data_IF_449261676438
#
_entry.id   IF_449261676438
#
_cell.length_a   1.000
_cell.length_b   1.000
_cell.length_c   1.000
_cell.angle_alpha   90.00
_cell.angle_beta   90.00
_cell.angle_gamma   90.00
#
_symmetry.space_group_name_H-M   'P 1'
#
loop_
_entity.id
_entity.type
_entity.pdbx_description
1 polymer ?
#
# COMPACT_ATOMS: atom_id res chain seq x y z
N UNK A 1 9.83 6.35 -30.24
CA UNK A 1 10.71 6.11 -28.94
C UNK A 1 9.53 5.23 -28.51
N UNK A 2 9.90 4.30 -28.31
CA UNK A 2 9.51 3.64 -27.79
C UNK A 2 8.98 3.62 -26.71
N UNK A 3 7.80 3.89 -26.27
CA UNK A 3 7.19 3.94 -25.07
C UNK A 3 7.64 2.88 -24.13
N UNK A 4 8.64 3.24 -23.42
CA UNK A 4 8.87 2.40 -22.36
C UNK A 4 7.38 1.64 -21.97
N UNK A 5 7.44 0.31 -22.18
CA UNK A 5 6.51 -0.49 -21.35
C UNK A 5 7.00 -0.79 -19.84
N UNK A 6 6.13 0.28 -19.31
CA UNK A 6 6.16 0.18 -17.53
C UNK A 6 5.99 -1.32 -17.35
N UNK A 7 6.92 -1.42 -16.22
CA UNK A 7 7.01 -2.58 -15.63
C UNK A 7 5.55 -2.83 -14.78
N UNK A 8 4.78 -3.89 -14.87
CA UNK A 8 3.74 -3.93 -14.46
C UNK A 8 4.09 -4.58 -12.65
N UNK A 9 4.35 -3.70 -12.22
CA UNK A 9 4.73 -4.06 -10.76
C UNK A 9 3.52 -5.43 -10.20
N UNK A 10 2.71 -4.83 -9.87
CA UNK A 10 1.69 -5.05 -8.93
C UNK A 10 0.37 -5.90 -10.22
N UNK A 11 0.49 -6.25 -10.67
CA UNK A 11 -0.25 -7.04 -11.98
C UNK A 11 -1.04 -8.12 -11.28
N UNK A 12 -2.55 -8.21 -11.66
CA UNK A 12 -3.29 -9.49 -10.73
C UNK A 12 -2.76 -9.79 -9.58
N UNK A 13 -2.16 -8.91 -8.52
CA UNK A 13 -2.23 -9.42 -7.33
C UNK A 13 -3.12 -9.57 -6.60
N UNK A 14 -3.13 -10.55 -5.37
CA UNK A 14 -4.34 -10.45 -4.86
C UNK A 14 -4.55 -9.39 -3.87
N UNK A 15 -5.64 -9.08 -3.93
CA UNK A 15 -5.94 -8.03 -2.60
C UNK A 15 -4.82 -6.53 -2.94
N UNK A 16 -4.91 -6.25 -3.95
CA UNK A 16 -3.82 -5.28 -4.45
C UNK A 16 -4.48 -4.11 -5.62
N UNK A 17 -4.49 -2.99 -5.03
CA UNK A 17 -5.51 -2.06 -6.17
C UNK A 17 -4.22 -1.06 -6.61
N UNK A 18 -4.00 -0.96 -7.84
CA UNK A 18 -3.64 0.08 -8.65
C UNK A 18 -3.87 1.00 -8.46
N UNK A 19 -3.08 2.47 -7.99
CA UNK A 19 -3.11 3.81 -7.66
C UNK A 19 -2.60 4.96 -8.44
N UNK A 20 -2.99 5.54 -9.47
CA UNK A 20 -2.33 6.49 -10.03
C UNK A 20 -2.97 7.85 -9.73
N UNK A 21 -2.44 8.72 -10.15
CA UNK A 21 -3.07 10.46 -10.07
C UNK A 21 -4.12 10.11 -10.35
N UNK A 22 -4.63 9.97 -11.53
CA UNK A 22 -6.22 10.32 -11.90
C UNK A 22 -7.31 9.73 -11.16
N UNK A 23 -6.96 8.07 -10.60
CA UNK A 23 -7.91 7.17 -9.84
C UNK A 23 -7.52 7.45 -8.56
N UNK A 24 -6.55 8.35 -7.62
CA UNK A 24 -6.10 8.45 -5.91
C UNK A 24 -7.54 8.96 -5.66
N UNK A 25 -8.59 9.34 -6.30
CA UNK A 25 -9.19 10.13 -5.08
C UNK A 25 -10.60 8.89 -5.14
N UNK A 26 -11.11 8.22 -5.93
CA UNK A 26 -11.86 7.33 -5.90
C UNK A 26 -11.38 6.10 -5.16
N UNK A 27 -9.96 5.72 -5.59
CA UNK A 27 -9.36 4.52 -5.15
C UNK A 27 -8.92 4.24 -3.33
N UNK A 28 -8.29 5.64 -2.65
CA UNK A 28 -7.87 6.02 -1.68
C UNK A 28 -8.84 6.90 -0.64
N UNK A 29 -8.88 8.03 -1.48
CA UNK A 29 -9.76 8.91 -0.73
C UNK A 29 -11.55 8.96 -0.33
N UNK A 30 -11.78 8.45 -1.63
CA UNK A 30 -13.34 8.44 -1.53
C UNK A 30 -13.74 6.43 -0.47
N UNK A 31 -12.58 6.12 -0.92
CA UNK A 31 -12.83 4.77 -0.44
C UNK A 31 -13.03 4.56 1.27
N UNK A 32 -14.37 3.68 1.81
CA UNK A 32 -14.44 4.28 3.30
C UNK A 32 -13.80 3.20 4.40
N UNK A 33 -13.15 2.16 3.84
CA UNK A 33 -11.74 1.67 4.39
C UNK A 33 -10.49 2.14 4.54
N UNK A 34 -9.81 1.80 5.91
CA UNK A 34 -8.60 1.80 5.59
C UNK A 34 -7.51 1.95 4.30
N UNK A 35 -6.81 2.32 3.92
CA UNK A 35 -5.98 1.94 2.57
C UNK A 35 -4.78 2.59 3.33
N UNK A 36 -3.78 1.22 2.87
CA UNK A 36 -1.98 1.30 2.71
C UNK A 36 -1.34 0.92 1.50
N UNK A 37 -0.88 2.37 1.36
CA UNK A 37 -0.17 2.64 -0.05
C UNK A 37 1.07 2.64 0.09
N UNK A 38 1.42 1.67 -0.91
CA UNK A 38 3.14 1.45 -0.98
C UNK A 38 3.33 2.37 -2.71
N UNK A 39 4.40 3.23 -2.20
CA UNK A 39 4.66 4.03 -3.51
C UNK A 39 6.13 4.11 -4.12
N UNK A 40 6.34 3.43 -5.07
CA UNK A 40 7.51 2.36 -5.47
C UNK A 40 8.06 3.68 -6.60
N UNK A 41 8.97 3.00 -7.45
CA UNK A 41 9.67 3.29 -8.38
C UNK A 41 10.56 1.98 -9.55
N UNK A 42 9.77 2.04 -10.90
CA UNK A 42 10.60 0.85 -11.19
C UNK A 42 12.19 0.83 -11.25
N UNK A 43 13.03 1.82 -10.77
CA UNK A 43 14.19 1.21 -10.57
C UNK A 43 14.65 1.89 -9.45
N UNK A 44 13.87 1.17 -8.38
CA UNK A 44 14.24 1.35 -7.27
C UNK A 44 14.57 -0.47 -6.55
N UNK A 45 15.64 -0.22 -6.13
CA UNK A 45 16.39 -1.99 -5.18
C UNK A 45 15.39 -1.87 -4.33
N UNK A 46 15.53 -1.15 -3.70
CA UNK A 46 14.79 -1.23 -2.00
C UNK A 46 13.45 -1.62 -2.32
N UNK A 47 12.58 -1.16 -3.10
CA UNK A 47 11.25 -1.58 -3.77
C UNK A 47 11.14 -3.12 -4.47
N UNK A 48 12.07 -3.46 -4.53
CA UNK A 48 11.72 -4.75 -5.18
C UNK A 48 12.19 -5.81 -4.02
N UNK A 49 12.57 -5.28 -2.87
CA UNK A 49 12.91 -6.69 -1.71
C UNK A 49 11.61 -6.05 -0.92
N UNK A 50 11.14 -4.88 -0.89
CA UNK A 50 10.18 -4.97 0.36
C UNK A 50 8.60 -5.33 -1.07
N UNK A 51 8.93 -5.61 -2.23
CA UNK A 51 7.52 -6.00 -3.03
C UNK A 51 6.96 -7.01 -2.36
N UNK A 52 7.59 -8.18 -2.51
CA UNK A 52 6.68 -9.43 -1.97
C UNK A 52 6.76 -9.56 -0.60
N UNK A 53 7.13 -8.51 -0.13
CA UNK A 53 6.39 -8.90 1.65
C UNK A 53 5.41 -7.96 1.84
N UNK A 54 5.03 -7.14 0.70
CA UNK A 54 3.95 -6.41 1.13
C UNK A 54 2.96 -6.90 -0.05
N UNK A 55 2.89 -7.65 -1.26
CA UNK A 55 2.33 -8.74 -1.60
C UNK A 55 1.96 -9.56 -0.86
N UNK A 56 2.75 -10.13 0.50
CA UNK A 56 2.20 -11.40 1.22
C UNK A 56 1.18 -11.12 2.41
N UNK A 57 1.67 -9.74 2.93
CA UNK A 57 0.86 -9.06 3.45
C UNK A 57 -0.70 -9.07 3.38
N UNK A 58 -0.84 -8.32 2.15
CA UNK A 58 -1.92 -8.18 1.51
C UNK A 58 -2.74 -9.35 1.27
N UNK A 59 -1.93 -10.48 1.04
CA UNK A 59 -2.68 -11.82 0.75
C UNK A 59 -2.48 -12.03 1.84
N UNK A 60 -2.02 -12.42 3.14
CA UNK A 60 -2.65 -12.32 4.50
C UNK A 60 -3.62 -12.10 5.06
N UNK A 61 -3.81 -11.12 4.74
CA UNK A 61 -4.98 -9.75 5.36
C UNK A 61 -6.20 -9.81 4.23
N UNK A 62 -6.62 -10.57 3.15
CA UNK A 62 -7.44 -10.34 2.15
C UNK A 62 -9.01 -10.86 3.18
N UNK A 63 -8.72 -11.23 4.36
CA UNK A 63 -10.03 -11.60 5.07
C UNK A 63 -10.73 -10.13 5.64
N UNK A 64 -9.84 -9.21 5.69
CA UNK A 64 -9.96 -8.03 6.40
C UNK A 64 -10.58 -7.05 5.74
N UNK A 65 -12.41 -7.24 5.92
CA UNK A 65 -12.96 -6.48 4.96
C UNK A 65 -12.76 -4.70 4.41
N UNK A 66 -12.61 -4.03 5.94
CA UNK A 66 -11.96 -2.65 6.30
C UNK A 66 -10.87 -2.47 6.20
N UNK A 67 -9.71 -3.16 5.45
CA UNK A 67 -8.78 -2.59 5.19
C UNK A 67 -8.50 -3.10 3.64
N UNK A 68 -8.06 -2.03 3.14
CA UNK A 68 -7.31 -2.23 1.54
C UNK A 68 -6.34 -2.09 1.33
N UNK A 69 -5.45 -2.69 0.04
CA UNK A 69 -4.03 -2.73 -0.17
C UNK A 69 -3.66 -2.10 -1.56
N UNK A 70 -2.79 -1.05 -2.05
CA UNK A 70 -2.83 -0.44 -2.57
C UNK A 70 -0.88 -0.12 -3.24
N UNK A 71 -0.99 -0.27 -4.20
CA UNK A 71 0.61 0.03 -4.50
C UNK A 71 0.39 1.47 -5.65
N UNK A 72 1.35 2.50 -5.70
CA UNK A 72 1.57 3.64 -6.69
C UNK A 72 2.97 3.76 -7.45
N UNK A 73 3.20 3.87 -8.64
CA UNK A 73 4.30 4.38 -9.02
C UNK A 73 4.38 5.67 -8.89
N UNK A 74 5.23 6.13 -8.10
CA UNK A 74 5.38 7.42 -7.56
C UNK A 74 6.19 8.32 -8.63
N UNK A 75 7.28 7.76 -9.35
CA UNK A 75 8.13 8.20 -10.25
C UNK A 75 7.44 8.67 -11.67
N UNK A 76 5.97 8.26 -11.83
CA UNK A 76 5.07 8.49 -12.62
C UNK A 76 4.11 9.08 -12.49
N UNK A 77 3.83 9.02 -11.24
CA UNK A 77 2.13 9.91 -10.59
C UNK A 77 2.54 10.74 -9.37
N UNK A 78 1.91 12.05 -9.73
CA UNK A 78 1.82 12.84 -8.27
C UNK A 78 0.29 13.04 -7.65
N UNK A 79 0.52 13.15 -6.15
CA UNK A 79 -0.69 13.00 -5.70
C UNK A 79 -1.02 14.42 -4.39
N UNK A 80 -1.37 15.54 -5.06
CA UNK A 80 -1.51 16.60 -4.02
C UNK A 80 -1.77 16.25 -2.69
N UNK A 81 -0.72 16.76 -2.09
CA UNK A 81 -0.82 17.07 -0.79
C UNK A 81 0.33 15.85 -0.38
N UNK A 82 0.81 14.75 -1.15
CA UNK A 82 1.64 13.58 -0.46
C UNK A 82 3.25 14.27 -1.01
N UNK A 83 4.05 14.46 -0.30
CA UNK A 83 5.16 14.74 -0.55
C UNK A 83 6.08 13.42 -0.54
N UNK A 84 6.40 12.97 -2.08
CA UNK A 84 6.94 11.80 -1.74
C UNK A 84 9.01 12.20 -2.17
N UNK A 85 9.20 11.83 -0.64
CA UNK A 85 10.80 12.13 -1.01
C UNK A 85 11.79 11.31 -1.48
N UNK A 86 11.22 9.55 -1.29
CA UNK A 86 12.32 8.51 -1.46
C UNK A 86 11.43 7.27 -2.20
N UNK A 87 12.12 6.60 -2.13
CA UNK A 87 11.04 4.92 -2.38
C UNK A 87 12.42 3.37 -1.73
N UNK A 88 11.02 3.17 -1.47
CA UNK A 88 9.72 3.05 -1.20
C UNK A 88 9.69 3.66 0.03
N UNK A 89 7.98 4.08 0.05
CA UNK A 89 6.93 5.00 1.31
C UNK A 89 5.93 4.35 1.22
N UNK A 90 5.55 3.45 2.57
CA UNK A 90 4.13 3.29 2.70
C UNK A 90 3.60 4.38 3.50
N UNK A 91 2.36 4.62 3.28
CA UNK A 91 1.61 5.92 3.85
C UNK A 91 0.29 4.80 4.34
N UNK A 92 -0.45 5.07 5.32
CA UNK A 92 -1.61 5.09 6.00
C UNK A 92 -2.59 5.99 5.60
N UNK A 93 -3.99 5.36 5.02
CA UNK A 93 -4.68 6.51 4.64
C UNK A 93 -6.19 6.56 5.75
N UNK A 94 -6.14 6.79 6.58
CA UNK A 94 -7.27 5.88 7.62
C UNK A 94 -8.75 6.06 7.49
N UNK A 95 -9.34 5.77 7.38
CA UNK A 95 -10.54 5.47 7.35
C UNK A 95 -11.59 6.64 7.39
N UNK A 96 -11.54 7.17 8.68
CA UNK A 96 -12.06 8.32 9.41
C UNK A 96 -11.06 9.62 9.31
N UNK A 97 -10.09 9.62 9.17
CA UNK A 97 -9.16 10.58 8.72
C UNK A 97 -8.27 10.97 7.32
N UNK A 98 -8.97 10.77 6.07
CA UNK A 98 -8.37 10.20 4.85
C UNK A 98 -6.82 11.62 4.51
N UNK A 99 -7.68 12.85 5.26
CA UNK A 99 -6.42 13.95 5.11
C UNK A 99 -5.21 13.89 5.93
N UNK A 100 -4.75 12.99 6.65
CA UNK A 100 -3.65 12.97 7.54
C UNK A 100 -3.06 11.25 7.27
N UNK A 101 -2.52 11.58 6.16
CA UNK A 101 -1.91 9.87 5.96
C UNK A 101 -1.12 10.02 7.04
N UNK A 102 -0.54 8.94 7.41
CA UNK A 102 0.06 8.90 8.18
C UNK A 102 1.37 7.39 7.49
N UNK A 103 2.58 8.59 7.51
CA UNK A 103 3.75 7.74 6.92
C UNK A 103 4.33 6.47 7.71
N UNK A 104 4.81 5.42 7.15
CA UNK A 104 5.55 4.30 8.23
C UNK A 104 6.87 4.52 8.30
N UNK A 105 7.35 4.85 8.90
CA UNK A 105 9.05 4.83 9.31
C UNK A 105 9.51 3.77 10.42
N UNK A 106 9.19 2.30 10.04
CA UNK A 106 9.95 1.23 10.56
C UNK A 106 10.89 0.55 9.64
N UNK A 107 10.63 -0.65 10.49
CA UNK A 107 11.24 -1.91 9.81
C UNK A 107 10.67 -2.32 8.14
N UNK A 108 11.32 -2.63 7.25
CA UNK A 108 10.05 -2.98 5.93
C UNK A 108 10.13 -4.72 5.56
N UNK A 109 9.56 -5.18 7.56
CA UNK A 109 9.37 -6.63 7.60
C UNK A 109 7.84 -6.48 7.62
N UNK A 110 7.15 -7.79 7.55
CA UNK A 110 5.58 -7.83 7.45
C UNK A 110 5.00 -7.94 9.27
N UNK A 111 5.72 -8.23 9.91
CA UNK A 111 5.44 -8.19 11.12
C UNK A 111 5.51 -6.97 12.01
N UNK A 112 6.56 -5.96 11.17
CA UNK A 112 6.04 -4.74 11.78
C UNK A 112 4.87 -3.67 10.83
N UNK A 113 5.33 -3.80 9.46
CA UNK A 113 3.76 -3.25 8.38
C UNK A 113 2.76 -3.76 9.58
N UNK A 114 2.90 -4.75 9.75
CA UNK A 114 1.14 -5.12 10.24
C UNK A 114 1.05 -4.61 11.99
N UNK A 115 1.83 -4.64 12.83
CA UNK A 115 1.84 -3.79 13.89
C UNK A 115 1.44 -2.44 13.59
N UNK A 116 2.26 -1.86 12.67
CA UNK A 116 1.80 -0.35 12.65
C UNK A 116 0.09 -0.24 11.83
N UNK A 117 -0.01 -1.39 11.17
CA UNK A 117 -1.75 -1.13 10.96
C UNK A 117 -2.83 -1.30 11.79
N UNK A 118 -2.19 -2.63 12.98
CA UNK A 118 -3.11 -2.37 14.03
C UNK A 118 -3.21 -1.27 15.05
N UNK A 119 -2.19 -0.78 14.94
CA UNK A 119 -2.00 0.43 16.11
C UNK A 119 -2.81 1.75 15.58
N UNK A 120 -2.45 1.48 14.20
CA UNK A 120 -3.07 3.54 13.10
C UNK A 120 -4.27 3.07 12.47
N UNK A 121 -4.78 1.90 12.09
CA UNK A 121 -5.92 1.44 11.11
C UNK A 121 -7.40 2.57 12.00
N UNK A 122 -8.42 3.14 11.44
CA UNK A 122 -9.52 3.66 11.75
C UNK A 122 -10.39 2.26 12.43
N UNK A 123 -10.52 0.98 11.52
CA UNK A 123 -10.85 -0.02 11.87
C UNK A 123 -10.30 -1.27 12.27
N UNK A 124 -10.87 -1.44 13.88
CA UNK A 124 -10.03 -2.85 14.22
C UNK A 124 -10.45 -4.14 13.59
N UNK A 125 -9.48 -4.79 13.48
CA UNK A 125 -8.92 -6.22 13.35
C UNK A 125 -7.90 -6.96 13.80
N UNK A 126 -8.49 -8.11 13.82
CA UNK A 126 -7.80 -9.44 14.63
C UNK A 126 -7.10 -10.33 13.39
N UNK A 127 -6.04 -10.36 13.38
CA UNK A 127 -5.11 -11.37 12.74
C UNK A 127 -5.22 -12.79 12.73
N UNK A 128 -5.97 -13.54 11.71
CA UNK A 128 -6.27 -15.44 11.61
C UNK A 128 -4.98 -16.25 12.01
N UNK A 129 -4.52 -16.62 13.16
CA UNK A 129 -3.57 -17.44 13.36
C UNK A 129 -3.65 -18.53 12.48
N UNK A 130 -2.82 -18.94 11.87
CA UNK A 130 -2.80 -20.59 11.18
C UNK A 130 -3.24 -19.86 9.62
N UNK A 131 -3.68 -18.90 9.54
CA UNK A 131 -4.50 -18.77 8.10
C UNK A 131 -3.01 -18.39 6.86
N UNK A 132 -1.75 -18.38 7.03
CA UNK A 132 -1.21 -18.68 5.70
C UNK A 132 -0.33 -20.28 5.69
N UNK A 133 -1.22 -20.95 6.65
CA UNK A 133 -0.54 -22.34 6.69
C UNK A 133 -1.61 -23.19 5.71
N UNK A 134 -2.73 -22.56 5.82
CA UNK A 134 -3.78 -22.96 4.42
C UNK A 134 -3.32 -23.19 2.52
#
# INVERSE_FOLDING_TARGET
SSVAVEKVWFQNAENMATVTGDNFLNTVISEQKDVLVMVYADWCTHCQTLKPKFLNLAKKLNYVSTLKFAAMNGDTNEVHGLDVKAFPEIYLFPAFDKDKAVAYDGPREEGDILAFLQKKASHMFTVREGHDEL
#
